data_IF_414366579023
#
_entry.id   IF_414366579023
#
_cell.length_a   1.000
_cell.length_b   1.000
_cell.length_c   1.000
_cell.angle_alpha   90.00
_cell.angle_beta   90.00
_cell.angle_gamma   90.00
#
_symmetry.space_group_name_H-M   'P 1'
#
loop_
_entity.id
_entity.type
_entity.pdbx_description
1 polymer ?
#
# COMPACT_ATOMS: atom_id res chain seq x y z
N UNK A 1 3.54 7.97 29.38
CA UNK A 1 3.78 7.54 28.05
C UNK A 1 4.09 6.05 27.59
N UNK A 2 3.24 5.37 26.32
CA UNK A 2 3.39 4.52 25.86
C UNK A 2 4.35 4.58 24.72
N UNK A 3 5.11 3.19 24.56
CA UNK A 3 5.75 2.44 23.47
C UNK A 3 4.45 2.09 22.36
N UNK A 4 4.65 1.98 20.87
CA UNK A 4 3.73 1.23 20.13
C UNK A 4 4.34 -0.27 19.71
N UNK A 5 5.09 -0.16 19.45
CA UNK A 5 5.54 -1.47 18.99
C UNK A 5 5.93 -2.41 19.88
N UNK A 6 5.05 -3.69 20.44
CA UNK A 6 5.36 -4.59 21.31
C UNK A 6 4.77 -3.91 22.12
N UNK A 7 4.08 -2.72 22.84
CA UNK A 7 3.57 -2.56 23.56
C UNK A 7 2.02 -2.17 23.65
N UNK A 8 1.57 -1.77 22.12
CA UNK A 8 0.01 -1.58 22.22
C UNK A 8 -0.50 -2.40 20.73
N UNK A 9 0.77 -2.77 19.99
CA UNK A 9 0.58 -3.56 19.10
C UNK A 9 1.11 -4.92 19.54
N UNK A 10 0.32 -6.45 18.54
CA UNK A 10 0.84 -7.85 18.65
C UNK A 10 1.99 -7.89 17.79
N UNK A 11 2.40 -6.73 16.89
CA UNK A 11 3.09 -7.44 15.49
C UNK A 11 2.25 -8.32 14.86
N UNK A 12 1.19 -8.57 14.85
CA UNK A 12 0.13 -9.79 13.98
C UNK A 12 -0.33 -8.99 13.30
N UNK A 13 -0.15 -8.91 11.58
CA UNK A 13 -0.80 -8.58 10.37
C UNK A 13 -1.45 -9.36 9.68
N UNK A 14 -3.11 -8.64 9.62
CA UNK A 14 -4.16 -9.20 9.12
C UNK A 14 -4.80 -8.86 8.19
N UNK A 15 -4.65 -9.25 6.86
CA UNK A 15 -5.80 -8.96 5.43
C UNK A 15 -7.31 -8.88 6.32
N UNK A 16 -7.80 -7.49 6.27
CA UNK A 16 -8.84 -7.87 6.66
C UNK A 16 -9.86 -7.36 5.53
N UNK A 17 -10.14 -6.05 4.48
CA UNK A 17 -10.38 -5.95 3.33
C UNK A 17 -10.28 -5.47 2.31
N UNK A 18 -10.49 -5.61 1.41
CA UNK A 18 -10.00 -5.29 -0.24
C UNK A 18 -11.53 -4.57 -1.01
N UNK A 19 -11.07 -3.78 -2.05
CA UNK A 19 -11.23 -3.02 -2.96
C UNK A 19 -10.77 -3.32 -4.23
N UNK A 20 -11.82 -4.08 -4.90
CA UNK A 20 -11.70 -4.24 -6.77
C UNK A 20 -13.24 -4.18 -7.34
N UNK A 21 -12.75 -3.51 -8.40
CA UNK A 21 -13.81 -3.41 -9.68
C UNK A 21 -14.89 -2.67 -8.92
N UNK A 22 -14.73 -1.44 -7.85
CA UNK A 22 -15.46 -0.68 -7.35
C UNK A 22 -16.76 -1.31 -6.29
N UNK A 23 -15.95 -2.22 -5.84
CA UNK A 23 -16.70 -3.31 -4.96
C UNK A 23 -15.61 -3.77 -3.36
N UNK A 24 -16.02 -3.41 -2.56
CA UNK A 24 -15.69 -4.08 -1.04
C UNK A 24 -15.83 -5.56 -0.62
N UNK A 25 -14.92 -5.80 -0.12
CA UNK A 25 -15.12 -7.24 0.37
C UNK A 25 -14.29 -7.61 1.94
N UNK A 26 -15.10 -8.25 2.63
CA UNK A 26 -14.73 -8.38 3.79
C UNK A 26 -15.26 -7.17 4.84
N UNK A 27 -15.29 -7.10 6.24
CA UNK A 27 -15.83 -7.29 7.66
C UNK A 27 -14.80 -6.33 8.35
N UNK A 28 -15.36 -5.57 9.53
CA UNK A 28 -14.56 -4.84 10.50
C UNK A 28 -15.10 -6.02 11.86
N UNK A 29 -16.02 -6.89 11.83
CA UNK A 29 -16.16 -7.65 12.63
C UNK A 29 -15.41 -8.73 13.12
N UNK A 30 -15.28 -9.49 12.20
CA UNK A 30 -14.95 -10.83 12.31
C UNK A 30 -12.66 -10.62 12.09
N UNK A 31 -12.35 -11.56 12.86
CA UNK A 31 -10.76 -11.51 12.93
C UNK A 31 -10.01 -11.86 11.85
N UNK A 32 -10.46 -12.86 11.15
CA UNK A 32 -10.32 -12.94 10.33
C UNK A 32 -11.01 -13.08 8.58
N UNK A 33 -10.13 -12.53 7.32
CA UNK A 33 -10.98 -12.30 6.45
C UNK A 33 -11.72 -13.33 5.86
N UNK A 34 -13.39 -12.64 5.42
CA UNK A 34 -13.81 -14.01 5.67
C UNK A 34 -15.21 -13.66 4.70
N UNK A 35 -14.55 -13.57 3.02
CA UNK A 35 -15.74 -12.97 1.86
C UNK A 35 -15.41 -14.01 1.15
N UNK A 36 -16.55 -15.24 1.44
CA UNK A 36 -16.55 -15.85 -0.48
C UNK A 36 -17.28 -15.56 -1.84
N UNK A 37 -17.74 -14.39 -1.58
CA UNK A 37 -18.33 -13.65 -2.77
C UNK A 37 -17.29 -12.98 -3.68
N UNK A 38 -16.07 -12.35 -2.60
CA UNK A 38 -15.22 -11.96 -3.69
C UNK A 38 -14.55 -13.55 -4.79
N UNK A 39 -13.71 -14.22 -4.05
CA UNK A 39 -13.38 -15.95 -5.04
C UNK A 39 -14.84 -16.41 -5.81
N UNK A 40 -16.34 -16.03 -5.15
CA UNK A 40 -17.30 -17.04 -6.08
C UNK A 40 -17.60 -16.04 -7.22
N UNK A 41 -17.84 -14.55 -7.01
CA UNK A 41 -17.34 -13.18 -8.30
C UNK A 41 -16.76 -14.13 -9.50
N UNK A 42 -15.54 -14.31 -9.04
CA UNK A 42 -14.28 -14.63 -10.15
C UNK A 42 -14.49 -16.30 -10.55
N UNK A 43 -15.11 -17.11 -10.04
CA UNK A 43 -15.92 -18.40 -10.06
C UNK A 43 -16.96 -18.59 -11.26
N UNK A 44 -17.69 -17.46 -11.17
CA UNK A 44 -19.17 -17.43 -11.57
C UNK A 44 -18.64 -17.08 -13.08
N UNK A 45 -17.83 -16.24 -13.29
CA UNK A 45 -17.68 -15.57 -14.79
C UNK A 45 -16.25 -15.05 -14.47
N UNK A 46 -15.02 -16.14 -14.87
CA UNK A 46 -13.63 -15.41 -14.91
C UNK A 46 -13.15 -14.80 -15.72
N UNK A 47 -13.99 -14.44 -16.96
CA UNK A 47 -13.95 -13.56 -18.71
C UNK A 47 -14.33 -12.64 -18.12
N UNK A 48 -15.65 -11.84 -17.00
CA UNK A 48 -15.54 -10.59 -17.08
C UNK A 48 -14.36 -10.00 -16.39
N UNK A 49 -15.16 -8.47 -16.47
CA UNK A 49 -13.99 -6.93 -16.29
C UNK A 49 -13.53 -7.80 -14.48
N UNK A 50 -14.89 -7.92 -13.68
CA UNK A 50 -14.42 -8.41 -12.47
C UNK A 50 -13.95 -9.40 -12.54
N UNK A 51 -14.37 -10.82 -12.83
CA UNK A 51 -13.57 -11.66 -12.83
C UNK A 51 -11.73 -11.52 -13.31
N UNK A 52 -11.78 -10.80 -14.37
CA UNK A 52 -10.46 -10.36 -14.78
C UNK A 52 -9.68 -9.59 -13.22
N UNK A 53 -10.04 -8.45 -13.10
CA UNK A 53 -9.75 -7.78 -12.35
C UNK A 53 -9.80 -8.72 -10.73
N UNK A 54 -10.34 -9.17 -10.32
CA UNK A 54 -10.32 -9.91 -9.02
C UNK A 54 -9.69 -10.59 -9.30
N UNK A 55 -9.13 -11.58 -9.93
CA UNK A 55 -8.09 -12.43 -10.69
C UNK A 55 -6.30 -11.50 -10.28
N UNK A 56 -6.30 -10.75 -11.09
CA UNK A 56 -5.27 -9.90 -11.26
C UNK A 56 -4.78 -9.43 -9.51
N UNK A 57 -5.73 -8.99 -9.30
CA UNK A 57 -5.44 -8.03 -7.50
C UNK A 57 -5.35 -9.57 -7.25
N UNK A 58 -5.66 -10.74 -6.84
CA UNK A 58 -5.18 -11.72 -6.03
C UNK A 58 -3.78 -12.51 -6.39
N UNK A 59 -3.29 -12.55 -7.81
CA UNK A 59 -2.38 -12.53 -8.24
C UNK A 59 -1.39 -11.39 -7.97
N UNK A 60 -1.62 -10.59 -8.37
CA UNK A 60 -0.78 -9.38 -7.47
C UNK A 60 -0.55 -9.77 -5.74
N UNK A 61 -1.03 -9.68 -5.15
CA UNK A 61 -1.39 -10.08 -3.65
C UNK A 61 -0.24 -11.73 -3.69
N UNK A 62 -0.70 -12.43 -4.55
CA UNK A 62 0.24 -14.10 -4.03
C UNK A 62 1.42 -13.92 -4.63
N UNK A 63 1.93 -12.67 -5.45
CA UNK A 63 2.98 -12.62 -6.27
C UNK A 63 4.47 -11.57 -6.04
N UNK A 64 3.32 -10.03 -5.84
CA UNK A 64 4.23 -9.09 -5.70
C UNK A 64 5.00 -9.01 -4.41
N UNK A 65 6.00 -9.79 -4.36
CA UNK A 65 6.49 -9.72 -2.98
C UNK A 65 8.23 -10.69 -2.65
N UNK A 66 8.71 -10.80 -2.12
CA UNK A 66 9.98 -11.29 -1.53
C UNK A 66 10.06 -12.65 -0.67
N UNK A 67 8.47 -13.12 -0.09
CA UNK A 67 8.08 -13.78 0.61
C UNK A 67 8.67 -15.08 0.55
N UNK A 68 9.24 -16.21 0.95
CA UNK A 68 9.74 -17.59 0.61
C UNK A 68 8.77 -18.57 1.10
N UNK A 69 8.24 -19.44 0.64
CA UNK A 69 7.28 -20.29 0.72
C UNK A 69 8.31 -21.93 1.58
N UNK A 70 7.95 -21.94 2.73
CA UNK A 70 8.48 -23.49 3.14
C UNK A 70 7.74 -24.45 3.57
N UNK A 71 7.58 -25.87 2.21
CA UNK A 71 6.31 -26.97 3.33
C UNK A 71 7.03 -27.99 3.90
N UNK A 72 6.27 -27.63 5.13
CA UNK A 72 6.18 -28.63 6.34
C UNK A 72 5.22 -29.27 6.25
N UNK A 73 5.40 -30.65 6.48
CA UNK A 73 4.35 -31.56 6.79
C UNK A 73 3.07 -31.82 6.18
N UNK A 74 3.17 -31.25 4.79
CA UNK A 74 2.15 -31.24 3.51
C UNK A 74 1.47 -29.44 3.96
N UNK A 75 1.89 -28.95 4.66
CA UNK A 75 1.13 -27.29 5.16
C UNK A 75 2.78 -26.17 4.04
N UNK A 76 2.09 -25.52 3.93
CA UNK A 76 2.76 -24.51 3.53
C UNK A 76 3.00 -23.38 4.40
N UNK A 77 4.13 -22.76 5.11
CA UNK A 77 4.86 -21.66 5.76
C UNK A 77 5.03 -20.35 5.12
N UNK A 78 4.69 -18.92 5.24
CA UNK A 78 5.41 -18.40 4.70
C UNK A 78 6.34 -17.52 5.42
N UNK A 79 8.10 -17.51 5.11
CA UNK A 79 8.69 -17.01 5.38
C UNK A 79 8.87 -15.67 4.92
N UNK A 80 8.93 -14.21 5.67
CA UNK A 80 8.25 -12.58 5.31
C UNK A 80 9.25 -11.89 6.13
N UNK A 81 10.48 -10.81 5.50
CA UNK A 81 11.06 -10.35 6.09
C UNK A 81 9.68 -8.55 6.55
N UNK A 82 8.89 -8.64 5.62
CA UNK A 82 7.75 -7.65 6.69
C UNK A 82 6.74 -8.29 6.75
N UNK A 83 5.94 -8.12 7.58
CA UNK A 83 4.45 -8.82 8.17
C UNK A 83 3.28 -8.78 7.11
N UNK A 84 3.14 -7.23 6.83
CA UNK A 84 2.16 -6.90 5.97
C UNK A 84 2.66 -7.58 4.45
N UNK A 85 3.68 -7.68 3.98
CA UNK A 85 3.74 -8.73 2.37
C UNK A 85 3.22 -10.53 2.91
N UNK A 86 3.39 -10.72 4.66
CA UNK A 86 2.88 -12.16 4.84
C UNK A 86 1.02 -11.76 5.09
N UNK A 87 0.88 -10.86 5.34
CA UNK A 87 -0.51 -10.70 5.68
C UNK A 87 -1.06 -10.70 4.11
N UNK A 88 -0.71 -10.51 2.82
CA UNK A 88 -1.27 -10.68 1.40
C UNK A 88 -1.31 -11.66 1.37
N UNK A 89 0.06 -12.57 0.89
CA UNK A 89 0.10 -13.87 0.94
C UNK A 89 -0.72 -14.67 1.43
N UNK A 90 -0.47 -14.57 2.50
CA UNK A 90 -1.96 -15.40 3.37
C UNK A 90 -3.29 -15.32 2.65
N UNK A 91 -3.70 -14.17 3.05
CA UNK A 91 -4.89 -13.75 2.41
C UNK A 91 -4.93 -13.95 0.99
N UNK A 92 -4.28 -14.27 -0.07
CA UNK A 92 -4.69 -14.73 -0.89
C UNK A 92 -5.02 -16.01 -1.16
N UNK A 93 -3.87 -16.46 -0.34
CA UNK A 93 -4.02 -18.40 -0.09
C UNK A 93 -5.18 -18.59 0.23
N UNK A 94 -5.83 -17.82 1.42
CA UNK A 94 -7.29 -18.14 1.79
C UNK A 94 -8.44 -18.34 1.01
N UNK A 95 -7.96 -17.45 0.08
CA UNK A 95 -8.91 -17.55 -1.00
C UNK A 95 -9.01 -18.32 -2.35
N UNK A 96 -7.85 -19.28 -2.30
CA UNK A 96 -7.48 -20.32 -3.33
C UNK A 96 -6.56 -19.77 -4.11
N UNK A 97 -5.57 -18.60 -4.11
CA UNK A 97 -4.86 -18.14 -4.66
C UNK A 97 -3.10 -18.79 -3.66
N UNK A 98 -3.19 -19.70 -3.55
CA UNK A 98 -1.73 -20.28 -2.98
C UNK A 98 -0.48 -20.13 -3.10
N UNK A 99 0.38 -19.11 -3.36
CA UNK A 99 1.22 -19.38 -3.59
C UNK A 99 2.46 -20.11 -2.78
N UNK A 100 3.18 -20.85 -3.90
CA UNK A 100 3.77 -22.47 -3.33
C UNK A 100 5.11 -23.09 -3.41
N UNK A 101 5.95 -22.01 -4.62
CA UNK A 101 6.99 -22.80 -4.84
C UNK A 101 7.55 -21.08 -5.28
N UNK A 102 9.15 -21.00 -5.27
CA UNK A 102 9.83 -19.79 -5.53
C UNK A 102 11.07 -20.38 -6.48
N UNK A 103 11.35 -20.10 -7.58
CA UNK A 103 12.21 -20.53 -8.23
C UNK A 103 13.20 -19.08 -8.64
N UNK A 104 14.54 -18.59 -8.78
CA UNK A 104 15.22 -17.46 -9.56
C UNK A 104 14.61 -16.50 -10.16
N UNK A 105 13.70 -17.31 -11.67
CA UNK A 105 13.23 -17.06 -12.63
C UNK A 105 11.78 -17.44 -12.61
N UNK A 106 10.90 -18.20 -11.61
CA UNK A 106 9.58 -18.90 -11.65
C UNK A 106 9.42 -18.85 -10.55
N UNK A 107 7.35 -18.82 -10.62
CA UNK A 107 7.02 -18.78 -9.73
C UNK A 107 5.89 -19.85 -9.67
N UNK A 108 5.58 -20.65 -8.75
CA UNK A 108 4.51 -21.59 -9.02
C UNK A 108 3.36 -21.14 -7.67
N UNK A 109 2.07 -20.96 -8.14
CA UNK A 109 1.03 -20.90 -7.53
C UNK A 109 0.00 -21.68 -7.62
N UNK A 110 -0.77 -22.01 -6.67
CA UNK A 110 -2.02 -22.94 -7.16
C UNK A 110 -3.83 -21.85 -7.37
N UNK A 111 -3.57 -21.99 -8.28
CA UNK A 111 -5.15 -21.18 -8.58
C UNK A 111 -6.34 -21.67 -8.50
N UNK A 112 -7.58 -21.65 -7.30
CA UNK A 112 -8.15 -22.72 -6.99
C UNK A 112 -7.79 -24.35 -7.27
N UNK A 113 -6.89 -24.87 -6.87
CA UNK A 113 -6.20 -26.18 -7.28
C UNK A 113 -5.32 -26.66 -8.57
N UNK A 114 -5.58 -25.53 -8.87
CA UNK A 114 -4.55 -26.13 -10.22
C UNK A 114 -3.34 -25.02 -10.32
N UNK A 115 -2.26 -25.69 -10.70
CA UNK A 115 -1.34 -25.04 -10.83
C UNK A 115 -0.75 -24.16 -11.63
N UNK A 116 -0.33 -22.99 -11.64
CA UNK A 116 -0.09 -21.78 -12.75
C UNK A 116 1.33 -21.29 -12.48
N UNK A 117 2.29 -21.59 -13.67
CA UNK A 117 3.47 -20.93 -13.37
C UNK A 117 3.93 -19.67 -14.18
N UNK A 118 4.51 -18.55 -13.65
CA UNK A 118 4.73 -17.57 -14.28
C UNK A 118 6.43 -17.68 -14.29
N UNK A 119 6.95 -16.90 -15.13
CA UNK A 119 8.41 -16.29 -15.44
C UNK A 119 8.69 -15.10 -14.53
N UNK A 120 8.89 -15.15 -13.56
CA UNK A 120 10.00 -13.93 -13.12
C UNK A 120 10.93 -13.44 -13.73
N UNK A 121 10.29 -12.24 -14.52
CA UNK A 121 11.31 -11.45 -15.85
C UNK A 121 12.24 -10.14 -14.49
N UNK A 122 11.77 -9.60 -14.27
CA UNK A 122 12.41 -8.46 -12.95
C UNK A 122 11.62 -8.21 -11.66
N UNK A 123 12.66 -7.82 -10.65
CA UNK A 123 11.55 -7.27 -9.56
C UNK A 123 12.24 -6.24 -9.06
N UNK A 124 11.26 -5.29 -8.69
CA UNK A 124 11.83 -3.88 -8.19
C UNK A 124 11.62 -3.34 -7.02
N UNK A 125 12.55 -3.92 -6.26
CA UNK A 125 12.18 -3.80 -4.66
C UNK A 125 11.83 -2.42 -4.14
N UNK A 126 10.50 -2.81 -2.81
CA UNK A 126 10.55 -1.38 -2.49
C UNK A 126 11.99 -0.88 -1.64
N UNK A 127 11.73 0.65 -1.72
CA UNK A 127 12.58 1.77 -0.98
C UNK A 127 11.77 2.52 -0.36
N UNK A 128 12.48 3.31 0.62
CA UNK A 128 11.71 4.20 1.31
C UNK A 128 11.13 5.84 0.16
N UNK A 129 12.05 5.67 -0.61
CA UNK A 129 12.01 6.86 -1.73
C UNK A 129 10.91 6.45 -2.65
N UNK A 130 10.84 5.07 -2.87
CA UNK A 130 9.58 4.83 -4.17
C UNK A 130 8.56 4.52 -3.39
N UNK A 131 8.13 4.23 -2.39
CA UNK A 131 7.04 3.81 -1.60
C UNK A 131 6.15 2.63 -1.97
N UNK A 132 6.82 1.91 -3.10
CA UNK A 132 6.13 0.90 -3.86
C UNK A 132 6.93 -0.11 -4.15
N UNK A 133 6.11 -1.61 -4.45
CA UNK A 133 7.09 -2.71 -4.76
C UNK A 133 6.83 -2.97 -6.60
N UNK A 134 7.45 -3.69 -7.51
CA UNK A 134 6.78 -3.92 -8.68
C UNK A 134 7.65 -5.46 -8.92
N UNK A 135 7.18 -5.84 -9.68
CA UNK A 135 7.42 -7.60 -10.14
C UNK A 135 6.98 -7.22 -11.52
N UNK A 136 7.42 -7.82 -12.54
CA UNK A 136 7.57 -8.08 -14.47
C UNK A 136 7.57 -9.76 -14.51
N UNK A 137 6.56 -9.65 -14.71
CA UNK A 137 6.01 -11.18 -14.91
C UNK A 137 5.65 -11.66 -16.45
N UNK A 138 5.63 -13.01 -16.81
CA UNK A 138 5.13 -13.43 -18.11
C UNK A 138 4.27 -14.50 -17.69
N UNK A 139 3.41 -14.30 -18.17
CA UNK A 139 2.56 -15.52 -18.18
C UNK A 139 2.64 -16.70 -18.91
N UNK A 140 1.99 -17.85 -18.88
CA UNK A 140 2.04 -18.98 -20.18
C UNK A 140 1.39 -18.54 -21.36
N UNK A 141 0.50 -18.02 -21.65
CA UNK A 141 0.38 -16.92 -22.64
C UNK A 141 1.38 -16.34 -23.59
N UNK A 142 2.59 -16.35 -22.62
CA UNK A 142 3.62 -15.27 -23.23
C UNK A 142 3.55 -13.83 -23.15
N UNK A 143 2.31 -13.29 -22.22
CA UNK A 143 2.28 -11.90 -22.32
C UNK A 143 2.47 -11.40 -21.10
N UNK A 144 3.46 -10.13 -20.79
CA UNK A 144 4.64 -9.62 -19.59
C UNK A 144 3.27 -8.47 -19.32
N UNK A 145 3.44 -8.76 -17.87
CA UNK A 145 3.03 -8.02 -17.03
C UNK A 145 4.12 -7.73 -15.85
N UNK A 146 3.62 -5.67 -15.63
CA UNK A 146 3.89 -5.28 -14.95
C UNK A 146 3.08 -5.32 -13.54
N UNK A 147 3.01 -5.57 -12.97
CA UNK A 147 2.63 -5.62 -11.42
C UNK A 147 2.88 -4.65 -10.41
N UNK A 148 2.24 -4.06 -9.54
CA UNK A 148 2.55 -2.72 -8.61
C UNK A 148 1.78 -2.30 -7.28
N UNK A 149 2.56 -2.53 -6.36
CA UNK A 149 1.67 -2.42 -4.87
C UNK A 149 2.46 -1.34 -4.44
N UNK A 150 1.69 -0.36 -3.76
CA UNK A 150 2.58 0.59 -3.50
C UNK A 150 1.29 1.84 -2.67
N UNK A 151 2.03 2.50 -1.92
CA UNK A 151 0.78 3.54 -1.10
C UNK A 151 0.36 4.68 -2.23
N UNK A 152 -0.38 5.24 -1.57
CA UNK A 152 -1.20 6.46 -2.43
C UNK A 152 -0.89 7.95 -1.69
N UNK A 153 -0.66 8.36 -2.57
CA UNK A 153 -0.44 9.93 -1.58
C UNK A 153 -1.45 10.39 -0.92
N UNK A 154 -0.93 10.68 -0.16
CA UNK A 154 -1.80 10.84 1.69
C UNK A 154 -2.29 12.13 1.52
N UNK A 155 -2.57 13.19 0.47
CA UNK A 155 -3.09 14.23 0.86
C UNK A 155 -4.36 14.41 0.79
N UNK A 156 -5.17 14.37 1.46
CA UNK A 156 -6.28 14.56 1.56
C UNK A 156 -6.62 15.11 2.63
N UNK A 157 -5.67 16.46 3.24
CA UNK A 157 -7.14 17.46 3.74
C UNK A 157 -7.70 18.15 2.13
N UNK A 158 -8.53 17.76 2.26
CA UNK A 158 -9.89 18.69 1.31
C UNK A 158 -9.36 19.90 1.06
N UNK A 159 -8.87 20.32 -0.65
CA UNK A 159 -8.58 21.39 -0.97
C UNK A 159 -9.53 22.76 -0.60
N UNK A 160 -10.88 22.29 -0.08
CA UNK A 160 -12.16 22.76 0.73
C UNK A 160 -11.64 23.33 2.06
N UNK A 161 -10.69 22.53 2.70
CA UNK A 161 -10.46 22.40 4.09
C UNK A 161 -9.41 23.49 3.79
N UNK A 162 -8.12 23.47 3.12
CA UNK A 162 -7.02 24.31 3.23
C UNK A 162 -7.68 25.87 2.60
N UNK A 163 -8.60 25.83 1.96
CA UNK A 163 -9.04 27.49 1.98
C UNK A 163 -10.01 28.44 2.93
N UNK A 164 -10.42 27.15 3.61
CA UNK A 164 -11.50 27.52 4.60
C UNK A 164 -10.69 28.13 6.08
N UNK A 165 -9.13 27.29 6.49
CA UNK A 165 -8.17 27.35 7.55
C UNK A 165 -7.20 28.48 7.04
N UNK A 166 -7.01 28.91 5.91
CA UNK A 166 -6.28 30.10 5.43
C UNK A 166 -6.95 31.21 5.45
N UNK A 167 -8.68 31.33 5.66
CA UNK A 167 -9.92 32.21 6.13
C UNK A 167 -10.01 32.34 6.90
N UNK A 168 -9.87 31.36 8.14
CA UNK A 168 -10.13 31.02 9.24
C UNK A 168 -8.86 31.84 10.34
N UNK A 169 -7.95 31.36 9.92
CA UNK A 169 -6.66 31.76 10.26
C UNK A 169 -6.07 33.17 9.54
N UNK A 170 -6.39 33.97 8.24
CA UNK A 170 -6.45 35.41 8.46
C UNK A 170 -7.27 36.23 8.86
N UNK A 171 -8.68 36.00 9.34
CA UNK A 171 -9.56 36.77 10.05
C UNK A 171 -9.43 36.15 11.22
N UNK A 172 -8.74 35.85 12.08
CA UNK A 172 -8.63 35.51 13.52
C UNK A 172 -6.87 36.04 13.81
N UNK A 173 -6.31 36.77 13.15
CA UNK A 173 -4.83 36.70 13.45
C UNK A 173 -4.44 38.20 13.30
N UNK A 174 -5.57 39.08 13.15
CA UNK A 174 -5.40 40.52 13.16
C UNK A 174 -5.66 41.07 14.53
N UNK A 175 -6.29 40.34 15.30
CA UNK A 175 -6.23 40.71 17.22
C UNK A 175 -4.99 40.51 17.64
N UNK A 176 -4.05 39.57 17.23
CA UNK A 176 -3.07 39.15 18.00
C UNK A 176 -1.84 39.32 17.65
N UNK A 177 -1.84 40.02 16.65
CA UNK A 177 -0.41 40.06 16.06
C UNK A 177 -0.02 41.77 16.56
N UNK A 178 -0.87 42.54 17.22
CA UNK A 178 -0.59 43.96 18.05
C UNK A 178 -0.48 43.99 19.57
N UNK A 179 -0.20 43.12 19.71
CA UNK A 179 0.15 42.84 21.40
C UNK A 179 0.97 41.85 21.51
N UNK A 180 2.47 41.84 20.37
CA UNK A 180 3.13 41.07 20.59
C UNK A 180 4.39 41.66 20.33
N UNK A 181 4.24 42.85 19.21
CA UNK A 181 5.58 43.85 18.77
C UNK A 181 5.75 44.42 20.27
N UNK A 182 7.10 44.17 20.99
CA UNK A 182 7.91 44.73 21.59
C UNK A 182 8.80 43.57 22.34
N UNK A 183 9.60 42.90 22.14
CA UNK A 183 11.17 42.90 22.56
C UNK A 183 11.64 41.49 21.61
N UNK A 184 12.86 42.03 20.85
CA UNK A 184 13.85 41.20 20.72
C UNK A 184 13.42 39.31 20.22
N UNK A 185 14.06 40.11 18.92
CA UNK A 185 15.03 38.79 17.80
C UNK A 185 14.85 37.23 17.77
N UNK A 186 15.04 36.59 16.43
CA UNK A 186 14.94 35.39 16.32
C UNK A 186 13.52 34.69 15.96
N UNK A 187 13.89 34.33 15.20
CA UNK A 187 12.48 33.20 14.41
C UNK A 187 11.37 33.52 13.58
N UNK A 188 11.86 34.46 12.54
CA UNK A 188 10.40 35.17 11.43
C UNK A 188 10.97 35.18 10.22
N UNK A 189 12.67 34.12 9.93
CA UNK A 189 12.89 34.16 8.45
C UNK A 189 12.74 33.02 7.68
N UNK A 190 12.11 32.01 8.05
CA UNK A 190 11.43 30.62 7.68
C UNK A 190 10.25 30.73 7.01
N UNK A 191 9.33 31.66 6.62
CA UNK A 191 8.56 31.53 5.46
C UNK A 191 8.62 32.52 4.67
N UNK A 192 9.26 32.21 4.08
CA UNK A 192 9.26 32.57 2.09
C UNK A 192 9.09 30.90 1.79
N UNK A 193 7.95 31.24 0.79
CA UNK A 193 7.22 30.05 0.33
C UNK A 193 8.23 29.23 -0.87
N UNK A 194 9.59 28.74 -0.55
CA UNK A 194 10.14 28.47 -1.32
C UNK A 194 9.62 26.67 -1.60
N UNK A 195 9.84 26.66 -3.25
CA UNK A 195 9.26 24.82 -3.40
C UNK A 195 7.44 25.32 -3.38
N UNK A 196 7.18 24.84 -4.51
CA UNK A 196 6.32 23.84 -4.58
C UNK A 196 6.44 22.61 -4.45
N UNK A 197 6.27 22.01 -3.52
CA UNK A 197 6.79 20.77 -2.59
C UNK A 197 6.14 19.88 -3.95
N UNK A 198 6.86 19.18 -4.98
CA UNK A 198 6.41 18.16 -6.17
C UNK A 198 5.17 17.13 -5.36
N UNK A 199 4.02 17.35 -5.94
CA UNK A 199 3.07 16.68 -5.58
C UNK A 199 4.19 15.17 -5.67
N UNK A 200 3.53 14.23 -5.03
CA UNK A 200 4.43 12.79 -4.69
C UNK A 200 4.26 12.27 -5.70
N UNK A 201 4.95 12.05 -6.83
CA UNK A 201 5.02 11.77 -8.08
C UNK A 201 5.54 10.17 -8.26
N UNK A 202 5.73 9.16 -6.44
CA UNK A 202 6.07 8.10 -6.68
C UNK A 202 4.96 7.84 -6.26
N UNK A 203 3.57 7.84 -6.13
CA UNK A 203 2.45 7.69 -5.67
C UNK A 203 1.75 6.20 -6.59
N UNK A 204 0.80 5.55 -6.31
CA UNK A 204 -0.10 5.06 -7.34
C UNK A 204 -0.80 5.67 -8.59
N UNK A 205 -1.46 6.44 -7.83
CA UNK A 205 -2.08 7.22 -9.06
C UNK A 205 -2.26 8.07 -9.94
N UNK A 206 -0.83 8.75 -9.56
CA UNK A 206 -0.51 9.87 -10.74
C UNK A 206 0.57 8.87 -11.44
N UNK A 207 0.50 7.35 -11.99
CA UNK A 207 1.10 6.27 -12.59
C UNK A 207 0.28 5.66 -13.00
N UNK A 208 -1.32 6.36 -13.10
CA UNK A 208 -2.60 5.59 -13.75
C UNK A 208 -2.54 6.11 -15.07
N UNK A 209 -2.79 5.40 -15.90
CA UNK A 209 -3.18 5.70 -17.15
C UNK A 209 -4.30 7.04 -17.07
N UNK A 210 -4.52 8.27 -17.84
CA UNK A 210 -5.55 9.26 -17.80
C UNK A 210 -7.01 8.72 -18.57
N UNK A 211 -7.85 9.79 -17.63
CA UNK A 211 -9.20 9.11 -17.96
C UNK A 211 -9.89 7.88 -17.05
N UNK A 212 -9.35 7.18 -15.95
CA UNK A 212 -9.67 6.22 -15.23
C UNK A 212 -10.13 7.00 -13.78
N UNK A 213 -10.44 8.96 -14.32
CA UNK A 213 -10.56 8.87 -12.49
C UNK A 213 -11.79 8.70 -11.96
N UNK A 214 -12.84 7.90 -12.33
CA UNK A 214 -14.15 7.16 -11.58
C UNK A 214 -13.73 6.33 -10.86
N UNK A 215 -13.15 5.53 -11.30
CA UNK A 215 -12.14 4.57 -10.49
C UNK A 215 -11.23 4.62 -9.62
N UNK A 216 -10.21 5.65 -9.73
CA UNK A 216 -9.83 6.18 -8.78
C UNK A 216 -10.30 6.91 -7.68
N UNK A 217 -11.59 7.99 -7.70
CA UNK A 217 -12.67 8.61 -6.73
C UNK A 217 -13.29 7.50 -5.88
N UNK A 218 -13.72 6.22 -6.42
CA UNK A 218 -14.27 4.96 -5.78
C UNK A 218 -13.36 4.26 -5.06
N UNK A 219 -12.19 3.88 -5.54
CA UNK A 219 -11.30 3.32 -4.83
C UNK A 219 -10.50 4.41 -3.68
N UNK A 220 -10.71 5.78 -3.77
CA UNK A 220 -9.85 6.57 -2.90
C UNK A 220 -11.13 6.85 -1.74
N UNK A 221 -12.16 6.54 -2.14
CA UNK A 221 -13.32 6.80 -0.93
C UNK A 221 -13.06 5.18 -0.25
N UNK A 222 -13.07 4.21 -0.61
CA UNK A 222 -12.55 3.06 0.00
C UNK A 222 -11.19 3.03 0.61
N UNK A 223 -10.40 3.89 0.12
CA UNK A 223 -9.17 3.93 1.11
C UNK A 223 -9.56 4.72 2.65
N UNK A 224 -10.15 5.54 2.27
CA UNK A 224 -10.45 6.33 3.85
C UNK A 224 -11.36 5.83 4.02
N UNK A 225 -12.23 5.12 3.85
CA UNK A 225 -12.84 4.11 4.80
C UNK A 225 -12.04 2.99 5.42
N UNK A 226 -11.28 2.12 4.83
CA UNK A 226 -10.44 0.98 5.72
C UNK A 226 -9.41 1.56 6.33
N UNK A 227 -9.10 3.45 6.15
CA UNK A 227 -8.05 3.80 6.91
C UNK A 227 -9.03 4.54 8.30
N UNK A 228 -10.14 4.96 8.01
CA UNK A 228 -10.90 5.36 9.16
C UNK A 228 -11.05 3.85 10.46
N UNK A 229 -10.65 3.16 9.68
CA UNK A 229 -10.87 1.71 11.05
C UNK A 229 -9.38 1.38 11.20
N UNK A 230 -8.45 2.46 10.98
CA UNK A 230 -7.27 2.10 11.65
C UNK A 230 -6.44 1.28 11.02
N UNK A 231 -7.02 0.75 9.50
CA UNK A 231 -6.39 -0.49 8.40
C UNK A 231 -4.86 0.73 8.02
N UNK A 232 -3.87 -0.36 7.79
CA UNK A 232 -2.76 0.05 6.46
C UNK A 232 -3.53 -0.19 5.14
N UNK A 233 -2.99 0.85 4.38
CA UNK A 233 -3.76 0.50 2.64
C UNK A 233 -2.66 0.78 2.13
N UNK A 234 -2.96 -0.38 0.66
CA UNK A 234 -1.91 -0.36 -0.42
C UNK A 234 -2.71 -0.92 -1.36
N UNK A 235 -2.33 0.23 -2.38
CA UNK A 235 -2.98 0.43 -4.19
C UNK A 235 -2.45 -0.84 -4.86
N UNK A 236 -3.10 -1.50 -5.67
CA UNK A 236 -2.30 -2.12 -6.48
C UNK A 236 -3.16 -1.51 -8.21
N UNK A 237 -2.01 -1.54 -8.91
CA UNK A 237 -2.03 -1.37 -10.58
C UNK A 237 -1.29 -2.03 -11.52
N UNK A 238 -1.74 -2.35 -12.46
CA UNK A 238 -0.86 -3.29 -13.57
C UNK A 238 -0.94 -3.06 -14.99
N UNK A 239 0.20 -3.26 -16.18
CA UNK A 239 0.17 -3.03 -17.06
C UNK A 239 0.71 -3.89 -17.97
N UNK A 240 -0.21 -4.51 -18.74
CA UNK A 240 0.33 -5.22 -19.94
C UNK A 240 1.74 -4.37 -21.16
N UNK A 241 2.73 -5.03 -20.82
CA UNK A 241 4.39 -4.45 -21.29
C UNK A 241 4.31 -5.28 -22.19
N UNK A 242 4.37 -4.33 -23.73
CA UNK A 242 5.01 -4.84 -25.24
C UNK A 242 6.36 -5.61 -25.03
N UNK A 243 6.50 -7.11 -25.81
CA UNK A 243 7.76 -7.62 -25.52
C UNK A 243 8.79 -6.24 -25.80
N UNK A 244 8.80 -5.86 -26.41
CA UNK A 244 10.35 -5.06 -27.44
C UNK A 244 10.01 -4.14 -25.94
N UNK A 245 9.56 -3.62 -25.94
CA UNK A 245 8.90 -2.14 -24.41
C UNK A 245 10.20 -2.82 -23.44
N UNK A 246 10.00 -3.78 -23.54
CA UNK A 246 10.41 -4.66 -22.20
C UNK A 246 11.65 -5.09 -21.89
N UNK A 247 11.91 -5.54 -23.38
CA UNK A 247 13.45 -6.00 -23.73
C UNK A 247 14.55 -4.93 -24.05
N UNK A 248 13.77 -3.54 -24.18
CA UNK A 248 14.34 -2.06 -24.27
C UNK A 248 15.09 -2.09 -22.31
N UNK A 249 13.78 -1.66 -22.13
CA UNK A 249 13.97 -1.49 -20.92
C UNK A 249 14.76 -2.29 -19.66
N UNK A 250 14.73 -4.01 -19.70
CA UNK A 250 15.73 -4.85 -18.99
C UNK A 250 17.19 -4.49 -19.33
N UNK A 251 17.36 -3.83 -20.77
CA UNK A 251 18.92 -3.73 -21.03
C UNK A 251 19.17 -2.61 -20.27
N UNK A 252 18.67 -1.28 -20.17
CA UNK A 252 18.85 -0.25 -19.35
C UNK A 252 18.68 -0.59 -18.08
N UNK A 253 17.81 -1.19 -17.50
CA UNK A 253 18.26 -1.44 -15.66
C UNK A 253 19.09 -2.53 -15.55
N UNK A 254 19.93 -3.02 -16.11
CA UNK A 254 20.61 -4.38 -16.06
C UNK A 254 22.15 -3.25 -15.97
N UNK A 255 21.95 -2.35 -17.10
CA UNK A 255 23.12 -1.30 -17.29
C UNK A 255 23.25 -0.41 -15.97
N UNK A 256 21.77 -0.24 -15.33
CA UNK A 256 21.84 0.59 -14.06
C UNK A 256 22.61 -0.17 -12.85
N UNK A 257 22.09 -1.60 -12.68
CA UNK A 257 22.45 -2.84 -11.70
C UNK A 257 24.00 -2.67 -11.53
N UNK A 258 24.41 -3.00 -12.73
CA UNK A 258 26.10 -2.70 -12.78
C UNK A 258 26.67 -2.11 -12.45
N UNK A 259 26.27 -0.49 -12.33
CA UNK A 259 26.88 0.69 -11.72
C UNK A 259 27.84 0.53 -10.56
N UNK A 260 28.73 1.45 -10.13
CA UNK A 260 29.52 0.69 -9.14
C UNK A 260 29.02 2.33 -7.99
N UNK A 261 29.13 3.21 -8.64
CA UNK A 261 28.67 4.66 -7.69
C UNK A 261 27.07 4.79 -8.45
N UNK A 262 26.15 5.55 -8.02
CA UNK A 262 25.04 5.99 -8.00
C UNK A 262 23.78 4.91 -8.03
N UNK A 263 24.14 4.09 -8.46
CA UNK A 263 23.45 2.65 -8.57
C UNK A 263 21.72 2.62 -8.30
N UNK A 264 21.63 3.30 -7.06
CA UNK A 264 20.09 2.99 -6.57
C UNK A 264 19.42 4.18 -7.09
N UNK A 265 19.56 5.36 -7.63
CA UNK A 265 19.35 6.83 -8.15
C UNK A 265 19.31 6.13 -9.52
N UNK A 266 20.30 5.45 -10.37
CA UNK A 266 19.90 4.98 -11.69
C UNK A 266 18.97 3.97 -11.77
N UNK A 267 18.83 3.18 -10.82
CA UNK A 267 18.13 1.95 -10.48
C UNK A 267 16.15 2.57 -10.63
N UNK A 268 16.68 3.53 -9.67
CA UNK A 268 15.04 4.34 -9.49
C UNK A 268 14.32 5.51 -10.73
N UNK A 269 15.34 5.67 -11.34
CA UNK A 269 14.99 6.35 -13.01
C UNK A 269 14.59 5.80 -13.77
N UNK A 270 15.03 4.14 -14.00
CA UNK A 270 15.12 3.30 -14.94
C UNK A 270 13.58 2.43 -14.51
N UNK A 271 13.65 2.24 -12.99
CA UNK A 271 12.19 2.52 -12.83
C UNK A 271 11.22 2.89 -12.62
N UNK A 272 11.52 4.39 -12.76
CA UNK A 272 10.25 5.01 -13.04
C UNK A 272 9.41 5.02 -14.22
N UNK A 273 10.56 4.37 -15.66
CA UNK A 273 9.80 4.61 -17.20
C UNK A 273 8.91 3.58 -17.39
N UNK A 274 8.89 2.55 -16.76
CA UNK A 274 7.99 1.21 -17.01
C UNK A 274 7.04 1.29 -15.78
N UNK A 275 6.79 1.98 -14.88
CA UNK A 275 6.02 2.68 -14.02
C UNK A 275 4.98 3.49 -14.41
N UNK A 276 4.38 3.73 -15.62
CA UNK A 276 3.74 4.47 -15.93
C UNK A 276 2.34 3.88 -17.01
N UNK A 277 1.62 4.77 -16.57
CA UNK A 277 0.14 4.10 -17.92
C UNK A 277 -0.55 2.80 -17.17
N UNK A 278 -0.22 2.63 -15.85
CA UNK A 278 -0.76 1.21 -15.22
C UNK A 278 -2.38 1.62 -15.07
N UNK A 279 -3.08 0.44 -15.08
CA UNK A 279 -4.46 0.50 -14.92
C UNK A 279 -4.66 0.15 -13.25
N UNK A 280 -5.64 0.80 -12.82
CA UNK A 280 -5.57 0.43 -11.30
C UNK A 280 -6.90 -0.92 -11.14
N UNK A 281 -6.21 -1.56 -10.51
CA UNK A 281 -7.28 -3.04 -10.12
C UNK A 281 -7.71 -3.00 -8.70
N UNK A 282 -6.83 -2.58 -7.87
CA UNK A 282 -7.95 -2.35 -6.46
C UNK A 282 -6.58 -2.02 -5.32
N UNK A 283 -7.22 -2.10 -4.51
CA UNK A 283 -7.05 -1.80 -2.48
C UNK A 283 -7.17 -3.08 -1.76
N UNK A 284 -6.19 -2.67 -0.77
CA UNK A 284 -5.98 -3.85 0.08
C UNK A 284 -6.17 -2.98 1.59
N UNK A 285 -6.72 -3.70 2.77
CA UNK A 285 -6.97 -3.34 3.94
C UNK A 285 -5.89 -4.01 4.48
N UNK A 286 -5.26 -3.81 5.69
CA UNK A 286 -4.35 -4.53 6.63
C UNK A 286 -4.19 -4.34 8.19
N UNK A 287 -4.94 -5.02 8.62
CA UNK A 287 -4.84 -4.70 10.53
C UNK A 287 -3.74 -5.11 11.23
N UNK A 288 -3.09 -4.32 11.84
CA UNK A 288 -1.80 -4.55 12.73
C UNK A 288 -2.43 -4.50 14.48
N UNK A 289 -2.97 -5.81 14.97
CA UNK A 289 -3.39 -5.88 15.92
C UNK A 289 -2.65 -5.54 16.67
N UNK A 290 -4.24 -4.73 17.81
CA UNK A 290 -3.47 -4.17 19.22
C UNK A 290 -3.41 -5.45 19.98
N UNK A 291 -2.55 -5.34 21.42
CA UNK A 291 -2.68 -6.40 22.19
C UNK A 291 -3.92 -6.34 22.74
N UNK A 292 -4.32 -7.65 23.62
CA UNK A 292 -5.88 -7.26 24.26
C UNK A 292 -5.73 -6.42 25.67
N UNK A 293 -7.26 -5.95 25.76
CA UNK A 293 -7.77 -4.77 26.25
C UNK A 293 -6.88 -3.19 26.63
N UNK A 294 -6.00 -3.29 24.93
CA UNK A 294 -5.12 -2.01 24.73
C UNK A 294 -6.13 -1.00 24.71
N UNK A 295 -7.48 -0.81 23.91
CA UNK A 295 -8.99 -0.02 23.34
C UNK A 295 -8.69 0.50 25.18
N UNK A 296 -9.85 -0.68 25.68
CA UNK A 296 -10.46 -0.92 27.42
C UNK A 296 -9.14 0.15 28.29
N UNK A 297 -8.11 -0.11 28.72
CA UNK A 297 -7.23 0.41 29.16
C UNK A 297 -6.95 1.61 28.72
N UNK A 298 -6.60 2.12 27.66
CA UNK A 298 -6.22 3.66 26.84
C UNK A 298 -8.08 4.18 27.27
N UNK A 299 -9.06 3.98 26.95
CA UNK A 299 -10.81 4.77 27.61
C UNK A 299 -10.27 4.88 28.67
N UNK A 300 -10.03 4.12 29.91
CA UNK A 300 -10.21 3.99 31.30
C UNK A 300 -8.92 4.99 31.63
N UNK A 301 -7.94 5.10 31.25
CA UNK A 301 -6.85 5.91 31.85
C UNK A 301 -7.43 7.19 31.56
N UNK A 302 -8.02 7.76 30.33
CA UNK A 302 -8.42 8.90 29.41
C UNK A 302 -9.67 9.17 30.35
N UNK A 303 -10.60 8.63 30.92
CA UNK A 303 -11.90 8.46 31.48
C UNK A 303 -11.40 8.97 32.82
N UNK A 304 -10.44 8.55 33.46
CA UNK A 304 -9.41 9.24 34.60
C UNK A 304 -8.50 10.55 34.74
N UNK A 305 -8.97 11.14 33.46
CA UNK A 305 -8.47 12.27 33.18
C UNK A 305 -6.72 12.09 32.84
N UNK A 306 -6.28 10.98 33.07
CA UNK A 306 -4.89 10.87 32.54
C UNK A 306 -4.48 11.42 30.70
N UNK A 307 -3.60 12.01 30.68
CA UNK A 307 -2.93 12.20 29.42
C UNK A 307 -2.36 10.89 28.89
N UNK A 308 -2.58 9.91 27.62
CA UNK A 308 -2.12 9.26 27.55
C UNK A 308 -0.68 9.37 25.94
N UNK A 309 0.12 9.53 26.04
CA UNK A 309 1.08 9.94 24.71
C UNK A 309 2.15 8.70 24.16
N UNK A 310 1.49 8.36 23.29
CA UNK A 310 2.34 7.05 22.31
C UNK A 310 3.59 7.93 21.74
N UNK A 311 4.78 7.67 22.23
CA UNK A 311 5.98 7.29 21.47
C UNK A 311 6.58 6.03 20.57
N UNK A 312 6.74 6.66 19.08
CA UNK A 312 6.83 5.60 17.98
C UNK A 312 8.31 5.98 17.12
N UNK A 313 9.45 5.03 16.54
CA UNK A 313 9.64 5.39 15.76
C UNK A 313 9.86 4.65 14.20
N UNK A 314 8.36 4.17 14.24
CA UNK A 314 7.55 4.09 12.42
C UNK A 314 6.85 5.60 12.43
N UNK A 315 6.80 5.38 11.23
CA UNK A 315 6.13 6.48 10.37
C UNK A 315 4.83 6.77 10.57
N UNK A 316 4.89 8.14 10.36
CA UNK A 316 3.91 9.27 10.28
C UNK A 316 2.83 8.33 10.53
N UNK A 317 2.21 7.73 9.55
CA UNK A 317 1.27 7.07 8.88
C UNK A 317 0.29 6.24 10.00
N UNK A 318 1.54 5.18 10.36
CA UNK A 318 1.34 4.00 10.77
C UNK A 318 0.92 4.39 12.42
N UNK A 319 1.57 5.95 13.51
CA UNK A 319 1.33 5.74 14.78
C UNK A 319 -0.20 6.33 14.45
N UNK A 320 -0.80 7.15 13.24
CA UNK A 320 -1.92 7.57 13.02
C UNK A 320 -3.40 7.05 13.32
N UNK A 321 -2.82 5.46 11.99
CA UNK A 321 -3.44 4.39 12.31
C UNK A 321 -3.85 3.87 13.61
N UNK A 322 -2.92 3.54 14.28
CA UNK A 322 -2.71 2.84 16.09
C UNK A 322 -3.83 4.16 16.64
N UNK A 323 -3.01 5.52 16.80
CA UNK A 323 -4.00 5.67 17.67
C UNK A 323 -5.71 6.18 17.18
N UNK A 324 -5.76 6.16 16.20
CA UNK A 324 -7.54 6.22 15.41
C UNK A 324 -8.31 4.75 16.37
N UNK A 325 -7.50 4.27 16.95
CA UNK A 325 -8.47 3.21 17.96
C UNK A 325 -8.80 3.20 19.71
N UNK A 326 -8.10 4.82 19.93
CA UNK A 326 -8.40 5.51 21.20
C UNK A 326 -9.50 6.54 20.94
#
# INVERSE_FOLDING_TARGET
>A
MSDKTGTLTRNVMKFKRVSVSGMMFGDNERDEFADEDLVNRYREDPASPDGMAIRELLMMMAICHTVVPEKKDGKISYQCSSPDEGALVRGAAKVGFEFHTRQPKKVTLSVLGKDEVLDVLDVIDFTSDRKRMSVVVRDAQGVIKLYTKGAVSDDNLPQFLKKILFCILFCKISLIIRLLYLQDTMIFERLVPGSESAIDDTMIFERLTPGSESAIDVCHEHLEDFASFGYRTLCFAMRVVPEDEYNAWAKDYHAAGILIEGRQKALAEVAERIEKNMELIGATAIEDKLQEYVPETVQALMAADMRVWMLTGDKRETAINIGKFF
#
